data_IF_905275326995
#
_entry.id   IF_905275326995
#
_cell.length_a   1.000
_cell.length_b   1.000
_cell.length_c   1.000
_cell.angle_alpha   90.00
_cell.angle_beta   90.00
_cell.angle_gamma   90.00
#
_symmetry.space_group_name_H-M   'P 1'
#
loop_
_entity.id
_entity.type
_entity.pdbx_description
1 polymer ?
#
# COMPACT_ATOMS: atom_id res chain seq x y z
N UNK A 1 1.52 8.43 13.38
CA UNK A 1 0.07 8.77 13.81
C UNK A 1 -0.70 7.30 12.78
N UNK A 2 -1.29 6.57 12.59
CA UNK A 2 -1.63 5.63 12.11
C UNK A 2 -3.65 5.56 11.91
N UNK A 3 -3.28 5.38 10.46
CA UNK A 3 -5.22 5.39 9.54
C UNK A 3 -5.49 4.34 9.72
N UNK A 4 -7.07 3.96 10.15
CA UNK A 4 -7.63 3.08 9.93
C UNK A 4 -8.70 3.46 8.26
N UNK A 5 -8.06 3.06 6.83
CA UNK A 5 -8.79 3.31 5.75
C UNK A 5 -9.10 2.17 5.00
N UNK A 6 -10.29 2.17 4.34
CA UNK A 6 -10.85 1.05 3.46
C UNK A 6 -10.19 0.88 1.94
N UNK A 7 -8.70 0.77 1.74
CA UNK A 7 -8.43 0.88 0.78
C UNK A 7 -8.71 0.14 -0.59
N UNK A 8 -7.95 0.37 -1.74
CA UNK A 8 -8.42 -0.21 -3.30
C UNK A 8 -8.69 -2.02 -3.18
N UNK A 9 -8.35 -2.51 -1.75
CA UNK A 9 -8.48 -4.23 -1.97
C UNK A 9 -9.19 -4.43 -0.44
N UNK A 10 -8.86 -3.70 0.48
CA UNK A 10 -9.05 -3.93 1.79
C UNK A 10 -9.15 -3.29 3.06
N UNK A 11 -9.51 -3.19 4.05
CA UNK A 11 -9.30 -2.18 4.97
C UNK A 11 -7.99 -2.52 5.58
N UNK A 12 -7.04 -0.78 5.77
CA UNK A 12 -5.36 -1.22 5.73
C UNK A 12 -5.16 0.12 6.92
N UNK A 13 -4.30 0.02 7.58
CA UNK A 13 -3.55 0.73 8.52
C UNK A 13 -2.37 1.61 8.05
N UNK A 14 -2.31 2.75 7.65
CA UNK A 14 -1.38 3.54 6.79
C UNK A 14 -1.19 4.49 7.72
N UNK A 15 0.57 4.90 7.23
CA UNK A 15 1.10 5.72 8.21
C UNK A 15 2.44 5.80 7.56
N UNK A 16 3.07 6.94 7.81
CA UNK A 16 4.46 7.79 7.64
C UNK A 16 5.56 6.39 8.20
N UNK A 17 5.89 6.24 9.18
CA UNK A 17 6.07 5.04 9.54
C UNK A 17 5.79 3.84 9.59
N UNK A 18 6.38 2.88 9.11
CA UNK A 18 6.40 1.02 9.23
C UNK A 18 6.49 0.74 10.15
N UNK A 19 7.42 1.45 10.74
CA UNK A 19 7.48 0.72 12.47
C UNK A 19 5.96 0.46 13.30
N UNK A 20 5.40 1.51 12.99
CA UNK A 20 4.53 1.54 14.24
C UNK A 20 3.16 0.81 13.33
N UNK A 21 3.17 0.41 12.01
CA UNK A 21 2.31 -0.31 11.40
C UNK A 21 2.75 -1.83 11.80
N UNK A 22 3.95 -2.11 11.98
CA UNK A 22 4.71 -3.33 12.66
C UNK A 22 4.48 -3.55 13.95
N UNK A 23 4.60 -2.38 14.50
CA UNK A 23 4.55 -2.56 16.39
C UNK A 23 3.41 -3.03 16.45
N UNK A 24 2.14 -2.33 16.02
CA UNK A 24 0.42 -2.85 16.05
C UNK A 24 0.60 -3.62 15.46
N UNK A 25 0.70 -4.47 14.64
CA UNK A 25 0.05 -5.88 13.50
C UNK A 25 0.84 -7.07 14.35
N UNK A 26 2.17 -7.27 15.54
CA UNK A 26 3.15 -7.62 15.69
C UNK A 26 3.81 -8.24 15.03
N UNK A 27 4.37 -7.90 13.85
CA UNK A 27 5.64 -8.35 13.25
C UNK A 27 6.37 -7.46 13.38
N UNK A 28 7.85 -8.42 13.18
CA UNK A 28 9.17 -8.49 12.54
C UNK A 28 9.33 -6.45 12.15
N UNK A 29 9.91 -5.71 13.13
CA UNK A 29 9.82 -4.19 12.97
C UNK A 29 10.71 -3.78 12.16
N UNK A 30 11.43 -4.44 11.29
CA UNK A 30 12.11 -4.45 9.80
C UNK A 30 11.48 -4.94 8.60
N UNK A 31 10.27 -5.69 9.09
CA UNK A 31 9.64 -6.04 7.38
C UNK A 31 9.01 -4.68 6.69
N UNK A 32 9.65 -4.80 5.60
CA UNK A 32 9.00 -3.58 4.75
C UNK A 32 7.71 -3.38 4.77
N UNK A 33 7.16 -2.19 4.68
CA UNK A 33 6.09 -2.76 4.13
C UNK A 33 5.69 -1.90 2.82
N UNK A 34 4.05 -2.04 2.48
CA UNK A 34 3.71 -1.45 0.66
C UNK A 34 3.56 -0.01 0.89
N UNK A 35 4.40 0.93 -0.10
CA UNK A 35 4.26 2.16 -0.38
C UNK A 35 3.38 2.22 -1.25
N UNK A 36 2.01 3.27 -0.76
CA UNK A 36 1.16 3.86 -1.67
C UNK A 36 1.36 5.51 -1.89
N UNK A 37 0.76 5.57 -3.00
CA UNK A 37 0.55 6.86 -3.35
C UNK A 37 -0.78 6.91 -4.16
N UNK A 38 -1.04 8.46 -4.65
CA UNK A 38 -2.51 8.65 -5.58
C UNK A 38 -1.43 9.73 -6.60
N UNK A 39 0.24 9.84 -6.69
CA UNK A 39 0.44 10.58 -7.19
C UNK A 39 1.53 10.15 -8.16
N UNK A 40 1.90 10.18 -9.77
CA UNK A 40 2.47 9.50 -10.36
C UNK A 40 4.26 10.45 -10.15
N UNK A 41 4.10 12.00 -9.78
CA UNK A 41 4.87 12.84 -9.46
C UNK A 41 5.41 11.98 -8.41
N UNK A 42 5.06 11.64 -7.56
CA UNK A 42 5.52 11.16 -5.98
C UNK A 42 6.63 9.91 -6.62
N UNK A 43 6.16 9.01 -7.67
CA UNK A 43 6.58 7.60 -7.66
C UNK A 43 7.78 7.70 -7.84
N UNK A 44 8.72 8.59 -8.93
CA UNK A 44 9.75 8.95 -9.60
C UNK A 44 11.13 9.34 -8.25
N UNK A 45 10.14 9.73 -7.03
CA UNK A 45 11.37 10.39 -5.76
C UNK A 45 11.37 8.71 -5.13
N UNK A 46 10.15 7.96 -5.13
CA UNK A 46 10.33 6.81 -4.18
C UNK A 46 11.08 5.26 -4.97
N UNK A 47 11.02 5.63 -6.07
CA UNK A 47 11.51 4.12 -7.29
C UNK A 47 11.59 5.03 -8.70
N UNK A 48 13.18 3.96 -9.33
CA UNK A 48 13.03 4.74 -10.74
C UNK A 48 12.50 3.66 -11.66
N UNK A 49 11.46 3.68 -12.46
CA UNK A 49 10.73 3.19 -13.22
C UNK A 49 11.61 3.08 -14.07
N UNK A 50 11.78 1.63 -14.72
CA UNK A 50 12.28 1.15 -15.66
C UNK A 50 11.75 1.49 -17.15
N UNK A 51 12.62 1.95 -18.15
CA UNK A 51 11.91 2.84 -19.51
C UNK A 51 11.25 1.78 -20.38
N UNK A 52 11.63 0.54 -20.48
CA UNK A 52 10.52 -0.37 -21.09
C UNK A 52 9.26 -0.52 -20.41
N UNK A 53 9.50 -0.16 -19.13
CA UNK A 53 7.84 -0.82 -17.96
C UNK A 53 6.98 0.75 -17.50
N UNK A 54 7.94 2.11 -18.39
CA UNK A 54 6.62 3.25 -17.74
C UNK A 54 5.56 3.05 -18.01
N UNK A 55 5.27 2.62 -19.42
CA UNK A 55 3.53 2.83 -19.96
C UNK A 55 2.94 1.54 -18.97
N UNK A 56 3.58 0.32 -18.98
CA UNK A 56 2.89 -0.82 -18.17
C UNK A 56 3.21 0.23 -16.75
N UNK A 57 3.66 0.62 -16.13
CA UNK A 57 3.10 1.09 -14.72
C UNK A 57 2.26 2.26 -14.56
N UNK A 58 1.97 3.20 -15.55
CA UNK A 58 0.89 4.31 -15.93
C UNK A 58 -0.18 3.67 -16.06
N UNK A 59 -0.22 2.62 -16.56
CA UNK A 59 -1.81 2.02 -16.74
C UNK A 59 -1.96 1.12 -15.83
N UNK A 60 -1.32 0.64 -15.13
CA UNK A 60 -1.73 -0.28 -14.43
C UNK A 60 -2.80 0.04 -13.16
N UNK A 61 -3.39 -0.97 -12.86
CA UNK A 61 -4.79 -0.60 -11.80
C UNK A 61 -4.78 -1.92 -10.65
N UNK A 62 -4.70 -1.29 -9.49
CA UNK A 62 -4.68 -2.47 -8.54
C UNK A 62 -3.17 -3.01 -8.11
N UNK A 63 -2.29 -2.65 -8.83
CA UNK A 63 -0.95 -3.71 -9.03
C UNK A 63 0.21 -2.54 -8.49
N UNK A 64 0.73 -3.47 -7.45
CA UNK A 64 1.98 -3.65 -6.95
C UNK A 64 3.32 -3.58 -7.46
N UNK A 65 3.95 -2.85 -7.85
CA UNK A 65 5.55 -3.28 -8.25
C UNK A 65 6.53 -2.95 -7.37
N UNK A 66 7.77 -4.33 -6.89
CA UNK A 66 8.53 -4.80 -6.41
C UNK A 66 9.87 -3.72 -7.03
N UNK A 67 10.16 -2.89 -7.23
CA UNK A 67 11.62 -2.21 -8.16
C UNK A 67 12.56 -2.49 -7.93
N UNK A 68 13.48 -2.23 -8.46
CA UNK A 68 14.82 -2.78 -8.19
C UNK A 68 15.73 -2.30 -6.88
N UNK A 69 15.02 -1.32 -6.04
CA UNK A 69 15.45 -0.72 -5.26
C UNK A 69 15.08 -1.10 -3.68
N UNK A 70 14.64 -2.44 -4.21
CA UNK A 70 13.26 -3.18 -3.38
C UNK A 70 12.53 -2.77 -2.70
N UNK A 71 12.02 -1.31 -3.00
CA UNK A 71 10.63 -1.03 -2.52
C UNK A 71 9.34 -1.45 -3.25
N UNK A 72 8.47 -1.55 -2.72
CA UNK A 72 6.97 -2.03 -3.29
C UNK A 72 5.88 -0.76 -3.06
N UNK A 73 5.80 -0.09 -4.43
CA UNK A 73 4.74 0.69 -4.55
C UNK A 73 3.55 0.59 -5.57
N UNK A 74 2.63 0.70 -5.01
CA UNK A 74 1.42 1.48 -5.64
C UNK A 74 0.57 2.24 -5.70
N UNK A 75 0.39 2.93 -6.94
CA UNK A 75 -0.08 3.63 -7.45
C UNK A 75 -1.61 3.66 -7.22
N UNK A 76 -2.42 4.40 -6.53
CA UNK A 76 -3.92 3.87 -6.10
C UNK A 76 -4.74 5.37 -6.83
N UNK A 77 -5.69 5.02 -7.78
CA UNK A 77 -6.51 5.82 -8.62
C UNK A 77 -7.72 5.51 -8.93
N UNK A 78 -8.48 6.33 -9.77
CA UNK A 78 -10.03 5.98 -10.19
C UNK A 78 -10.45 4.65 -8.36
N UNK A 79 -10.60 5.57 -7.47
CA UNK A 79 -11.37 5.08 -5.88
C UNK A 79 -11.43 6.24 -5.42
N UNK A 80 -12.22 5.54 -4.21
CA UNK A 80 -12.49 6.59 -3.35
C UNK A 80 -11.52 6.85 -2.30
N UNK A 81 -10.50 5.64 -2.32
CA UNK A 81 -8.99 5.83 -1.28
C UNK A 81 -8.59 6.49 -1.92
N UNK A 82 -8.56 7.11 -3.20
CA UNK A 82 -7.24 7.83 -4.02
C UNK A 82 -7.17 9.29 -3.22
N UNK A 83 -8.61 9.79 -3.06
CA UNK A 83 -8.88 11.04 -2.54
C UNK A 83 -8.18 10.95 -0.78
N UNK A 84 -8.11 10.23 -0.53
CA UNK A 84 -7.70 10.32 0.82
C UNK A 84 -6.06 10.10 0.75
N UNK A 85 -5.21 9.87 0.05
CA UNK A 85 -4.22 9.40 -0.52
C UNK A 85 -3.66 10.80 -1.29
N UNK A 86 -4.37 11.85 -1.19
CA UNK A 86 -3.94 13.04 -2.09
C UNK A 86 -4.19 14.14 -1.52
N UNK A 87 -3.82 13.59 0.15
CA UNK A 87 -3.72 14.88 0.73
C UNK A 87 -1.83 14.57 1.92
N UNK A 88 -1.76 13.20 0.89
CA UNK A 88 0.04 13.18 1.36
C UNK A 88 0.48 12.44 0.23
N UNK A 89 2.06 13.34 0.21
CA UNK A 89 2.82 12.36 -1.30
C UNK A 89 2.83 11.23 -1.31
N UNK A 90 2.83 10.36 -0.24
CA UNK A 90 2.93 8.57 0.05
C UNK A 90 2.71 8.45 1.26
N UNK A 91 2.18 7.27 1.78
CA UNK A 91 2.19 6.37 3.14
C UNK A 91 2.32 5.15 2.62
N UNK A 92 2.63 4.64 4.14
CA UNK A 92 2.98 3.22 3.95
C UNK A 92 1.87 2.70 4.44
N UNK A 93 1.49 1.04 3.82
CA UNK A 93 -0.05 0.58 3.98
C UNK A 93 0.57 -0.77 3.90
N UNK A 94 -0.62 -1.87 5.12
CA UNK A 94 -0.37 -2.83 5.23
C UNK A 94 -2.26 -3.08 5.70
N UNK A 95 -2.59 -4.62 4.95
CA UNK A 95 -4.21 -4.94 5.80
C UNK A 95 -4.22 -4.50 7.45
N UNK A 96 -4.95 -4.14 7.18
CA UNK A 96 -5.93 -3.61 9.08
C UNK A 96 -5.86 -5.13 9.94
N UNK A 97 -5.28 -5.98 10.48
CA UNK A 97 -5.13 -7.02 10.68
C UNK A 97 -3.79 -7.27 11.42
N UNK A 98 -3.97 -8.24 12.93
CA UNK A 98 -2.95 -8.72 13.43
C UNK A 98 -1.40 -9.86 12.69
N UNK A 99 -0.98 -10.12 12.04
CA UNK A 99 -0.06 -10.71 11.56
C UNK A 99 -0.56 -12.35 11.43
N UNK A 100 -0.89 -12.39 10.33
CA UNK A 100 -1.69 -13.60 10.65
C UNK A 100 -3.09 -14.26 10.93
N UNK A 101 -2.92 -13.36 11.41
CA UNK A 101 -4.63 -13.03 11.66
C UNK A 101 -5.78 -12.77 10.55
N UNK A 102 -7.09 -12.68 10.86
CA UNK A 102 -8.03 -12.38 9.82
C UNK A 102 -8.56 -10.90 10.23
N UNK A 103 -8.99 -10.39 9.41
CA UNK A 103 -9.09 -8.65 9.98
C UNK A 103 -10.45 -8.94 11.28
N UNK A 104 -10.82 -8.10 12.14
CA UNK A 104 -11.38 -7.81 13.21
C UNK A 104 -11.40 -6.10 13.25
N UNK A 105 -12.85 -5.80 12.67
CA UNK A 105 -12.67 -4.51 12.85
C UNK A 105 -13.01 -3.71 14.20
N UNK A 106 -13.44 -4.39 15.13
CA UNK A 106 -13.45 -4.05 16.55
C UNK A 106 -12.20 -3.47 17.22
N UNK A 107 -11.17 -4.37 16.52
CA UNK A 107 -9.37 -4.36 17.25
C UNK A 107 -9.36 -3.40 16.48
N UNK A 108 -9.27 -3.29 14.87
CA UNK A 108 -8.59 -2.65 14.34
C UNK A 108 -8.97 -0.90 14.19
N UNK A 109 -10.24 -0.58 14.85
CA UNK A 109 -11.21 0.43 15.30
C UNK A 109 -10.12 0.81 16.26
N UNK A 110 -10.07 0.05 17.38
CA UNK A 110 -9.89 0.44 18.40
C UNK A 110 -7.89 0.92 19.04
N UNK A 111 -7.24 -0.09 17.62
CA UNK A 111 -5.80 0.07 17.55
C UNK A 111 -5.48 1.36 16.81
N UNK A 112 -6.55 1.74 15.41
CA UNK A 112 -6.21 3.11 14.89
C UNK A 112 -5.79 4.53 15.37
N UNK A 113 -4.97 5.30 15.28
CA UNK A 113 -5.26 6.82 15.72
C UNK A 113 -6.36 7.60 14.84
N UNK A 114 -6.64 6.92 13.97
CA UNK A 114 -7.45 8.08 13.43
C UNK A 114 -8.70 7.07 12.69
N UNK A 115 -9.72 6.86 12.72
CA UNK A 115 -10.36 5.94 11.87
C UNK A 115 -11.03 7.12 10.58
N UNK A 116 -10.55 6.64 9.17
CA UNK A 116 -11.36 7.50 8.18
C UNK A 116 -12.38 6.95 7.41
N UNK A 117 -12.34 5.46 7.22
CA UNK A 117 -13.65 4.75 7.09
C UNK A 117 -14.64 4.17 7.98
N UNK A 118 -15.75 4.36 8.21
CA UNK A 118 -16.59 3.47 8.87
C UNK A 118 -17.00 2.06 8.06
N UNK A 119 -17.59 1.71 6.95
CA UNK A 119 -17.58 0.78 6.56
C UNK A 119 -16.30 -0.19 5.90
N UNK A 120 -16.09 -1.45 6.11
CA UNK A 120 -15.36 -1.86 5.23
C UNK A 120 -15.60 -3.40 4.49
N UNK A 121 -14.77 -3.56 3.39
CA UNK A 121 -14.98 -4.68 2.67
C UNK A 121 -13.79 -5.45 2.21
N UNK A 122 -13.63 -6.51 1.80
CA UNK A 122 -12.67 -6.92 1.50
C UNK A 122 -12.85 -7.72 -0.49
N UNK A 123 -12.04 -6.82 -0.81
CA UNK A 123 -12.31 -7.09 -2.35
C UNK A 123 -10.99 -7.85 -2.78
N UNK A 124 -10.79 -8.37 -4.24
CA UNK A 124 -9.96 -8.52 -4.93
C UNK A 124 -8.34 -8.33 -4.38
N UNK A 125 -7.45 -9.30 -4.24
CA UNK A 125 -5.99 -8.53 -4.05
C UNK A 125 -5.48 -7.69 -4.87
N UNK A 126 -4.37 -6.85 -4.53
CA UNK A 126 -3.65 -6.62 -5.74
C UNK A 126 -2.68 -7.75 -6.51
N UNK A 127 -2.39 -7.22 -7.80
CA UNK A 127 -1.41 -8.17 -8.21
C UNK A 127 -0.02 -7.35 -7.98
N UNK A 128 1.01 -8.31 -8.00
CA UNK A 128 2.09 -8.11 -7.57
C UNK A 128 3.32 -8.36 -8.59
N UNK A 129 3.78 -7.66 -9.05
CA UNK A 129 4.74 -7.92 -9.87
C UNK A 129 6.28 -7.39 -9.22
N UNK A 130 7.36 -7.82 -9.70
CA UNK A 130 8.98 -7.83 -9.72
C UNK A 130 9.55 -7.27 -11.28
N UNK A 131 9.95 -5.78 -10.79
CA UNK A 131 10.26 -4.98 -12.41
C UNK A 131 11.52 -5.05 -11.83
N UNK A 132 12.36 -5.31 -13.28
CA UNK A 132 13.66 -5.28 -13.22
C UNK A 132 14.15 -4.08 -14.31
N UNK A 133 15.31 -3.80 -14.92
CA UNK A 133 15.31 -3.03 -16.58
C UNK A 133 15.10 -3.67 -17.60
N UNK A 134 15.19 -5.19 -17.64
CA UNK A 134 14.15 -5.74 -18.49
C UNK A 134 13.61 -6.35 -18.70
N UNK A 135 13.12 -7.24 -17.28
CA UNK A 135 12.29 -8.35 -17.12
C UNK A 135 11.24 -8.06 -16.23
N UNK A 136 10.03 -8.32 -16.07
CA UNK A 136 8.74 -8.26 -15.14
C UNK A 136 8.33 -9.86 -15.24
N UNK A 137 8.41 -9.77 -13.60
CA UNK A 137 7.97 -11.34 -13.04
C UNK A 137 6.91 -11.35 -12.27
N UNK A 138 6.02 -12.12 -12.43
CA UNK A 138 4.44 -12.07 -11.57
C UNK A 138 4.67 -12.79 -10.19
N UNK A 139 4.23 -12.35 -9.32
CA UNK A 139 4.61 -12.72 -8.09
C UNK A 139 3.44 -13.04 -7.23
N UNK A 140 2.08 -12.24 -8.00
CA UNK A 140 0.70 -12.38 -7.19
C UNK A 140 -0.07 -12.49 -8.56
#
# INVERSE_FOLDING_TARGET
>A
MIYLAQTDTTAGFLSKDFREINALKCRAADKPCLITTAKFSALKNLARVPAKFKNLVRRARKTTFLYPNKRAVRVVKECAHEEFLRQFDWLYSSSANLNGQNFDEAWAKAAADEIVDQNFSQKVSSKIYKISKRRLKRLR
#
